data_IF_259181107239
#
_entry.id   IF_259181107239
#
_cell.length_a   1.000
_cell.length_b   1.000
_cell.length_c   1.000
_cell.angle_alpha   90.00
_cell.angle_beta   90.00
_cell.angle_gamma   90.00
#
_symmetry.space_group_name_H-M   'P 1'
#
loop_
_entity.id
_entity.type
_entity.pdbx_description
1 polymer ?
#
# COMPACT_ATOMS: atom_id res chain seq x y z
N UNK A 1 27.59 -4.18 0.76
CA UNK A 1 25.85 -4.68 0.15
C UNK A 1 25.67 -5.15 1.38
N UNK A 2 26.31 -6.25 2.53
CA UNK A 2 25.59 -6.75 3.79
C UNK A 2 25.07 -6.11 4.57
N UNK A 3 25.67 -4.81 5.31
CA UNK A 3 25.80 -3.78 6.21
C UNK A 3 24.05 -2.99 5.99
N UNK A 4 24.10 -2.95 4.03
CA UNK A 4 22.66 -2.18 3.66
C UNK A 4 21.32 -2.93 3.16
N UNK A 5 21.47 -3.88 3.23
CA UNK A 5 20.46 -5.08 3.19
C UNK A 5 19.45 -5.27 4.55
N UNK A 6 20.79 -5.66 5.44
CA UNK A 6 20.48 -6.06 6.72
C UNK A 6 19.63 -5.33 6.99
N UNK A 7 20.42 -3.55 6.81
CA UNK A 7 19.17 -2.52 7.58
C UNK A 7 18.20 -2.27 6.85
N UNK A 8 18.04 -2.59 5.77
CA UNK A 8 16.76 -2.45 4.97
C UNK A 8 15.64 -3.34 5.13
N UNK A 9 15.94 -4.59 5.63
CA UNK A 9 15.32 -5.89 5.89
C UNK A 9 14.79 -5.51 7.43
N UNK A 10 15.82 -5.28 8.39
CA UNK A 10 15.38 -5.18 9.79
C UNK A 10 14.73 -4.40 9.97
N UNK A 11 14.70 -3.14 9.41
CA UNK A 11 13.97 -1.59 9.93
C UNK A 11 12.37 -1.89 9.39
N UNK A 12 12.48 -2.26 7.84
CA UNK A 12 11.47 -2.37 7.38
C UNK A 12 10.66 -3.17 7.76
N UNK A 13 10.89 -4.56 8.38
CA UNK A 13 9.99 -5.48 8.90
C UNK A 13 9.80 -4.75 10.06
N UNK A 14 10.36 -4.38 11.05
CA UNK A 14 10.46 -3.92 12.90
C UNK A 14 9.09 -2.42 12.66
N UNK A 15 9.36 -1.74 11.48
CA UNK A 15 8.08 -0.47 11.27
C UNK A 15 7.31 -1.13 10.47
N UNK A 16 6.74 -2.47 9.74
CA UNK A 16 5.55 -2.97 9.49
C UNK A 16 5.18 -3.41 11.16
N UNK A 17 5.45 -4.03 11.44
CA UNK A 17 5.33 -5.10 12.48
C UNK A 17 4.85 -3.90 13.93
N UNK A 18 5.97 -2.67 13.73
CA UNK A 18 5.41 -1.49 14.86
C UNK A 18 4.15 -1.20 14.25
N UNK A 19 3.55 -0.84 12.78
CA UNK A 19 2.42 -0.45 12.43
C UNK A 19 1.14 -1.27 12.79
N UNK A 20 1.40 -2.73 12.46
CA UNK A 20 0.89 -3.56 12.97
C UNK A 20 -0.05 -3.47 14.38
N UNK A 21 1.39 -3.70 15.28
CA UNK A 21 0.94 -3.17 16.77
C UNK A 21 0.37 -1.79 17.15
N UNK A 22 0.33 -0.81 16.09
CA UNK A 22 -0.25 0.38 16.92
C UNK A 22 -1.59 0.46 15.97
N UNK A 23 -1.69 -0.75 15.40
CA UNK A 23 -3.17 -1.04 14.64
C UNK A 23 -4.33 -1.93 15.32
N UNK A 24 -3.60 -2.18 16.46
CA UNK A 24 -4.89 -3.21 17.11
C UNK A 24 -4.43 -3.05 18.82
N UNK A 25 -3.29 -3.08 19.06
CA UNK A 25 -2.82 -2.70 20.22
C UNK A 25 -2.96 -1.50 21.32
N UNK A 26 -3.42 -0.56 20.48
CA UNK A 26 -3.61 1.12 20.95
C UNK A 26 -4.96 1.04 20.21
N UNK A 27 -5.92 1.59 20.79
CA UNK A 27 -7.06 2.17 20.98
C UNK A 27 -6.81 3.77 20.38
N UNK A 28 -6.35 4.27 18.95
CA UNK A 28 -6.21 5.45 18.62
C UNK A 28 -7.03 5.69 17.59
N UNK A 29 -7.05 6.96 16.96
CA UNK A 29 -8.50 6.78 15.62
C UNK A 29 -7.34 7.06 14.57
N UNK A 30 -7.93 7.07 13.34
CA UNK A 30 -7.09 6.93 11.67
C UNK A 30 -6.22 7.65 11.86
N UNK A 31 -6.33 9.24 11.94
CA UNK A 31 -5.43 10.47 11.97
C UNK A 31 -4.64 10.26 12.49
N UNK A 32 -4.57 9.61 14.23
CA UNK A 32 -3.04 9.54 14.71
C UNK A 32 -2.24 8.37 14.02
N UNK A 33 -3.35 7.44 14.22
CA UNK A 33 -2.73 5.96 12.91
C UNK A 33 -1.86 6.48 12.18
N UNK A 34 -2.18 7.12 10.81
CA UNK A 34 -1.86 7.78 9.24
C UNK A 34 -0.63 8.77 9.94
N UNK A 35 -0.54 9.15 11.05
CA UNK A 35 0.64 10.41 11.40
C UNK A 35 1.94 9.32 11.93
N UNK A 36 1.36 8.21 12.66
CA UNK A 36 2.78 7.16 12.63
C UNK A 36 3.28 6.78 11.84
N UNK A 37 2.42 5.82 10.73
CA UNK A 37 2.88 5.42 9.60
C UNK A 37 3.37 6.42 8.90
N UNK A 38 3.30 7.45 8.74
CA UNK A 38 3.93 8.91 7.31
C UNK A 38 5.52 8.82 8.48
N UNK A 39 5.46 9.03 10.14
CA UNK A 39 6.33 9.66 10.56
C UNK A 39 7.44 8.30 10.66
N UNK A 40 6.99 6.44 10.63
CA UNK A 40 8.15 5.82 10.76
C UNK A 40 8.58 5.50 9.42
N UNK A 41 7.70 5.39 8.03
CA UNK A 41 8.36 5.21 6.85
C UNK A 41 9.30 6.29 6.69
N UNK A 42 8.94 7.36 7.25
CA UNK A 42 10.25 8.87 6.76
C UNK A 42 10.87 8.63 7.26
N UNK A 43 11.05 7.95 8.87
CA UNK A 43 12.40 7.84 9.91
C UNK A 43 13.66 7.35 9.27
N UNK A 44 12.95 6.30 9.08
CA UNK A 44 13.34 4.57 8.61
C UNK A 44 14.18 4.98 7.53
N UNK A 45 13.86 5.95 6.69
CA UNK A 45 14.40 6.34 5.03
C UNK A 45 15.51 7.11 5.00
N UNK A 46 14.97 8.35 5.63
CA UNK A 46 15.97 9.37 6.34
C UNK A 46 17.50 9.09 7.02
N UNK A 47 16.89 7.87 7.75
CA UNK A 47 18.23 7.31 8.70
C UNK A 47 18.96 6.52 7.43
N UNK A 48 18.36 5.93 6.82
CA UNK A 48 19.20 5.09 5.84
C UNK A 48 19.70 6.22 5.28
N UNK A 49 19.46 7.51 4.15
CA UNK A 49 19.67 8.24 3.41
C UNK A 49 21.16 9.09 4.49
N UNK A 50 21.36 9.42 5.85
CA UNK A 50 22.46 9.97 6.54
C UNK A 50 23.49 8.36 6.91
N UNK A 51 23.37 7.17 6.96
CA UNK A 51 23.82 6.22 7.20
C UNK A 51 24.53 5.80 6.09
N UNK A 52 24.29 5.63 4.78
CA UNK A 52 24.56 5.20 3.68
C UNK A 52 25.09 6.02 2.56
N UNK A 53 24.06 7.41 2.52
CA UNK A 53 24.39 8.75 1.32
C UNK A 53 24.57 7.92 0.24
N UNK A 54 24.00 6.84 -1.02
CA UNK A 54 23.70 6.49 -2.01
C UNK A 54 21.95 6.48 -2.29
N UNK A 55 21.25 7.08 -1.48
CA UNK A 55 19.92 6.56 -1.63
C UNK A 55 19.33 8.59 -1.88
N UNK A 56 18.84 8.56 -3.02
CA UNK A 56 18.33 9.74 -3.27
C UNK A 56 17.14 10.48 -3.73
N UNK A 57 16.02 10.88 -2.91
CA UNK A 57 14.70 11.13 -2.99
C UNK A 57 14.28 11.42 -3.67
N UNK A 58 14.51 11.95 -4.69
CA UNK A 58 14.41 12.89 -5.65
C UNK A 58 14.64 12.04 -7.54
N UNK A 59 15.23 10.80 -7.20
CA UNK A 59 15.41 10.04 -8.56
C UNK A 59 14.34 9.05 -7.91
N UNK A 60 13.98 8.79 -7.19
CA UNK A 60 12.74 7.75 -7.68
C UNK A 60 11.29 8.55 -7.71
N UNK A 61 11.61 9.90 -7.30
CA UNK A 61 10.47 10.54 -7.98
C UNK A 61 10.22 11.64 -9.11
N UNK A 62 11.45 11.32 -9.93
CA UNK A 62 11.87 11.95 -11.01
C UNK A 62 10.55 11.54 -12.41
N UNK A 63 9.88 12.26 -12.80
CA UNK A 63 9.22 12.08 -13.32
C UNK A 63 10.40 11.92 -15.04
N UNK A 64 9.87 10.08 -14.97
CA UNK A 64 9.86 10.10 -16.23
C UNK A 64 9.41 9.88 -17.61
N UNK A 65 10.03 10.81 -18.68
CA UNK A 65 8.83 10.47 -19.76
C UNK A 65 8.52 9.54 -20.03
N UNK A 66 7.26 8.66 -19.99
CA UNK A 66 6.56 7.91 -20.51
C UNK A 66 6.23 8.20 -21.49
N UNK A 67 6.64 7.23 -22.81
CA UNK A 67 5.91 7.05 -24.00
C UNK A 67 4.47 6.86 -23.97
N UNK A 68 3.86 7.11 -25.34
CA UNK A 68 2.35 6.59 -25.14
C UNK A 68 1.69 5.50 -24.97
N UNK A 69 2.86 4.26 -25.73
CA UNK A 69 2.35 2.88 -25.35
C UNK A 69 2.48 2.55 -23.99
N UNK A 70 3.58 2.98 -23.13
CA UNK A 70 3.60 2.54 -21.73
C UNK A 70 2.60 3.40 -20.93
N UNK A 71 2.12 4.73 -21.07
CA UNK A 71 1.01 5.30 -20.78
C UNK A 71 -0.23 4.21 -20.82
N UNK A 72 -0.46 3.62 -22.02
CA UNK A 72 -1.51 3.01 -22.68
C UNK A 72 -1.32 1.79 -21.91
N UNK A 73 -0.47 1.46 -21.30
CA UNK A 73 -0.12 -0.16 -20.53
C UNK A 73 -0.64 -0.07 -19.41
N UNK A 74 -0.18 1.09 -18.81
CA UNK A 74 -0.27 1.45 -17.28
C UNK A 74 -1.86 1.65 -17.33
N UNK A 75 -2.69 2.68 -18.15
CA UNK A 75 -4.34 2.39 -17.60
C UNK A 75 -4.63 1.45 -17.79
N UNK A 76 -4.46 0.48 -18.83
CA UNK A 76 -5.12 -0.70 -19.25
C UNK A 76 -4.55 -1.47 -18.00
N UNK A 77 -3.42 -1.68 -17.18
CA UNK A 77 -3.81 -2.63 -15.79
C UNK A 77 -4.43 -1.76 -14.71
N UNK A 78 -4.21 -0.41 -14.36
CA UNK A 78 -4.80 0.45 -13.46
C UNK A 78 -6.44 -0.21 -13.54
N UNK A 79 -7.03 0.26 -14.94
CA UNK A 79 -8.34 -0.20 -15.16
C UNK A 79 -8.99 -1.87 -15.01
N UNK A 80 -7.61 -2.87 -15.15
CA UNK A 80 -7.84 -4.21 -15.00
C UNK A 80 -7.90 -4.58 -13.33
N UNK A 81 -6.66 -3.76 -12.34
CA UNK A 81 -6.59 -4.19 -10.95
C UNK A 81 -8.19 -3.13 -10.38
N UNK A 82 -8.80 -1.90 -10.69
CA UNK A 82 -9.83 -1.39 -10.56
C UNK A 82 -11.17 -2.91 -11.08
N UNK A 83 -11.46 -3.15 -11.91
CA UNK A 83 -11.74 -4.37 -12.26
C UNK A 83 -11.92 -5.78 -11.50
N UNK A 84 -10.67 -5.96 -11.26
CA UNK A 84 -10.63 -7.53 -10.16
C UNK A 84 -10.89 -7.12 -9.15
N UNK A 85 -10.58 -5.84 -8.21
CA UNK A 85 -11.18 -5.39 -6.85
C UNK A 85 -12.80 -5.52 -6.69
N UNK A 86 -13.53 -5.19 -7.85
CA UNK A 86 -14.90 -4.91 -8.36
C UNK A 86 -15.26 -6.55 -8.53
N UNK A 87 -14.70 -6.91 -9.36
CA UNK A 87 -15.19 -8.48 -9.55
C UNK A 87 -14.85 -9.59 -8.14
N UNK A 88 -13.97 -9.18 -7.38
CA UNK A 88 -14.17 -10.21 -6.31
C UNK A 88 -14.76 -9.41 -4.73
N UNK A 89 -14.73 -8.38 -4.73
CA UNK A 89 -16.29 -7.54 -3.96
C UNK A 89 -17.40 -7.90 -4.57
N UNK A 90 -18.05 -8.22 -5.69
CA UNK A 90 -19.42 -8.90 -6.27
C UNK A 90 -19.08 -10.24 -6.00
N UNK A 91 -18.36 -11.19 -5.82
CA UNK A 91 -17.80 -12.18 -5.94
C UNK A 91 -18.26 -12.61 -4.58
N UNK A 92 -17.70 -12.15 -3.81
CA UNK A 92 -17.75 -12.49 -2.03
C UNK A 92 -18.53 -11.79 -1.29
N UNK A 93 -19.19 -10.90 -1.69
CA UNK A 93 -20.21 -10.14 -1.22
C UNK A 93 -21.06 -10.69 0.08
N UNK A 94 -21.72 -11.87 -0.72
CA UNK A 94 -21.96 -12.63 0.22
C UNK A 94 -22.04 -13.26 1.50
N UNK A 95 -20.49 -13.36 1.57
CA UNK A 95 -19.76 -13.31 2.93
C UNK A 95 -19.15 -12.45 3.56
N UNK A 96 -19.48 -11.35 3.24
CA UNK A 96 -18.83 -9.91 3.69
C UNK A 96 -20.11 -9.22 4.56
N UNK A 97 -19.64 -8.83 6.01
CA UNK A 97 -20.27 -8.28 7.08
C UNK A 97 -19.95 -6.97 6.84
N UNK A 98 -20.61 -6.37 6.05
CA UNK A 98 -20.69 -4.84 5.46
C UNK A 98 -21.28 -3.83 6.74
N UNK A 99 -22.24 -4.52 7.33
CA UNK A 99 -22.46 -3.55 8.84
C UNK A 99 -21.31 -3.65 10.13
N UNK A 100 -20.48 -4.75 9.86
CA UNK A 100 -19.13 -4.93 10.52
C UNK A 100 -18.20 -4.06 9.88
N UNK A 101 -17.74 -3.73 8.94
CA UNK A 101 -16.76 -2.94 8.34
C UNK A 101 -17.37 -1.44 8.61
N UNK A 102 -18.90 -1.23 8.43
CA UNK A 102 -18.92 0.22 8.67
C UNK A 102 -18.93 0.80 9.62
N UNK A 103 -19.22 -0.17 11.14
CA UNK A 103 -19.27 -0.33 12.43
C UNK A 103 -17.42 0.17 12.91
N UNK A 104 -16.91 -0.89 12.66
CA UNK A 104 -14.90 -0.82 12.51
C UNK A 104 -15.00 0.91 12.07
N UNK A 105 -15.01 1.32 11.10
CA UNK A 105 -14.75 2.97 10.37
C UNK A 105 -15.26 3.88 11.25
N UNK A 106 -16.58 3.64 11.68
CA UNK A 106 -17.45 5.02 12.53
C UNK A 106 -16.79 4.59 14.33
N UNK A 107 -16.46 3.60 14.86
CA UNK A 107 -16.41 3.48 16.44
C UNK A 107 -15.05 3.36 16.55
N UNK A 108 -14.01 2.48 16.12
CA UNK A 108 -12.97 2.52 16.09
C UNK A 108 -11.83 3.45 15.33
N UNK A 109 -11.93 3.69 14.08
CA UNK A 109 -11.81 4.51 13.46
C UNK A 109 -11.98 5.76 13.42
N UNK A 110 -13.44 6.36 14.09
CA UNK A 110 -13.56 7.27 14.12
C UNK A 110 -13.93 8.38 12.76
N UNK A 111 -14.38 7.48 11.65
CA UNK A 111 -14.38 8.21 10.58
C UNK A 111 -16.14 8.27 10.32
N UNK A 112 -16.33 9.43 9.83
CA UNK A 112 -18.00 9.73 9.41
C UNK A 112 -17.77 9.55 8.57
N UNK A 113 -19.53 10.18 7.76
CA UNK A 113 -19.72 9.68 6.50
C UNK A 113 -19.00 11.05 5.57
N UNK A 114 -18.62 12.32 6.06
CA UNK A 114 -17.87 13.39 5.42
C UNK A 114 -16.22 12.57 5.39
N UNK A 115 -16.12 12.54 6.79
CA UNK A 115 -14.88 11.77 6.78
C UNK A 115 -13.84 10.96 5.97
N UNK A 116 -15.03 10.24 5.38
CA UNK A 116 -14.71 8.63 4.91
C UNK A 116 -14.54 9.20 2.98
N UNK A 117 -14.67 10.75 3.00
CA UNK A 117 -14.36 11.12 1.73
C UNK A 117 -12.76 11.67 1.59
N UNK A 118 -12.52 12.52 2.69
CA UNK A 118 -11.34 12.92 3.05
C UNK A 118 -10.70 12.36 2.93
N UNK A 119 -10.79 11.04 3.67
CA UNK A 119 -10.27 9.33 4.23
C UNK A 119 -9.86 8.89 2.65
N UNK A 120 -10.53 8.79 1.83
CA UNK A 120 -10.80 8.22 0.26
C UNK A 120 -9.88 8.50 -0.63
N UNK A 121 -9.89 10.04 -0.52
CA UNK A 121 -8.37 11.01 -1.10
C UNK A 121 -7.52 11.08 -0.87
N UNK A 122 -6.90 10.84 0.58
CA UNK A 122 -5.54 10.65 1.20
C UNK A 122 -5.70 9.16 0.64
N UNK A 123 -6.24 8.29 1.47
CA UNK A 123 -5.61 6.73 0.42
C UNK A 123 -5.63 6.79 -0.51
N UNK A 124 -6.21 7.34 -1.57
CA UNK A 124 -5.81 6.32 -2.68
C UNK A 124 -4.88 7.15 -3.60
N UNK A 125 -4.48 8.90 -3.07
CA UNK A 125 -3.56 9.74 -3.29
C UNK A 125 -2.03 9.77 -2.48
N UNK A 126 -2.43 9.93 -1.56
CA UNK A 126 -1.54 10.28 -0.29
C UNK A 126 -0.82 8.99 0.32
N UNK A 127 -1.53 8.29 0.57
CA UNK A 127 -1.18 7.30 1.06
C UNK A 127 -0.44 6.33 0.55
N UNK A 128 -1.49 5.88 -1.15
CA UNK A 128 -0.54 5.05 -2.06
C UNK A 128 0.57 5.55 -2.42
N UNK A 129 0.89 6.78 -2.37
CA UNK A 129 2.62 7.28 -2.93
C UNK A 129 3.51 7.27 -2.18
N UNK A 130 3.09 7.14 -0.73
CA UNK A 130 3.69 7.13 0.79
C UNK A 130 4.14 5.50 0.60
N UNK A 131 3.31 4.21 0.30
CA UNK A 131 2.96 3.09 -0.03
C UNK A 131 4.66 3.26 -1.14
N UNK A 132 4.09 3.34 -2.13
CA UNK A 132 4.96 2.89 -3.40
C UNK A 132 6.36 3.41 -3.05
N UNK A 133 6.20 4.96 -2.63
CA UNK A 133 7.70 5.32 -1.83
C UNK A 133 8.63 4.47 -1.33
N UNK A 134 7.64 3.91 0.07
CA UNK A 134 8.61 2.88 0.59
C UNK A 134 8.82 1.84 0.42
N UNK A 135 7.69 1.05 -0.45
CA UNK A 135 8.20 -0.73 -0.55
C UNK A 135 8.69 -0.49 -1.88
N UNK A 136 8.41 0.19 -2.80
CA UNK A 136 9.07 0.23 -4.09
C UNK A 136 9.97 1.26 -4.20
N UNK A 137 10.16 2.32 -4.13
CA UNK A 137 11.43 3.79 -4.49
C UNK A 137 12.90 3.15 -2.95
N UNK A 138 12.06 2.57 -1.79
CA UNK A 138 12.89 2.51 -0.88
C UNK A 138 13.45 1.31 -0.77
N UNK A 139 12.63 -0.08 -0.55
CA UNK A 139 12.85 -1.43 -0.28
C UNK A 139 13.27 -1.77 -1.61
N UNK A 140 12.39 -1.90 -2.76
CA UNK A 140 12.80 -3.05 -4.13
C UNK A 140 14.34 -2.47 -4.60
N UNK A 141 14.08 -1.17 -5.29
CA UNK A 141 15.18 -0.30 -5.77
C UNK A 141 16.81 -0.48 -4.83
N UNK A 142 16.70 -0.67 -3.71
CA UNK A 142 17.73 -0.55 -2.58
C UNK A 142 18.29 -2.25 -2.42
N UNK A 143 17.08 -2.79 -2.87
CA UNK A 143 17.74 -4.58 -2.56
C UNK A 143 18.29 -5.36 -3.77
N UNK A 144 19.19 -6.39 -3.57
CA UNK A 144 19.38 -6.96 -4.91
C UNK A 144 18.01 -7.49 -5.49
N UNK A 145 18.03 -7.52 -6.61
CA UNK A 145 17.21 -7.64 -8.05
C UNK A 145 16.59 -9.32 -7.17
N UNK A 146 16.94 -10.32 -6.92
CA UNK A 146 16.23 -11.58 -6.45
C UNK A 146 15.57 -11.26 -4.87
N UNK A 147 16.31 -10.65 -3.99
CA UNK A 147 15.53 -9.87 -2.69
C UNK A 147 14.19 -9.10 -3.05
N UNK A 148 14.84 -7.74 -3.91
CA UNK A 148 13.45 -7.21 -3.91
C UNK A 148 12.23 -7.55 -4.38
N UNK A 149 12.15 -8.23 -5.56
CA UNK A 149 10.91 -9.46 -6.09
C UNK A 149 10.38 -10.44 -5.09
N UNK A 150 11.28 -10.63 -3.75
CA UNK A 150 10.57 -11.52 -2.91
C UNK A 150 10.18 -10.90 -1.72
N UNK A 151 10.69 -9.85 -0.84
CA UNK A 151 10.56 -9.48 0.29
C UNK A 151 9.83 -8.49 0.50
N UNK A 152 10.18 -7.30 -0.52
CA UNK A 152 9.48 -6.19 -0.59
C UNK A 152 7.76 -6.23 -1.31
N UNK A 153 7.57 -6.99 -1.66
CA UNK A 153 5.64 -7.62 -2.00
C UNK A 153 5.30 -8.29 -1.19
N UNK A 154 6.07 -9.39 -0.49
CA UNK A 154 5.51 -10.37 0.81
C UNK A 154 5.41 -9.06 2.02
N UNK A 155 6.12 -8.39 2.07
CA UNK A 155 6.32 -7.34 3.06
C UNK A 155 5.06 -6.64 3.22
N UNK A 156 4.75 -5.97 1.69
CA UNK A 156 3.52 -4.99 1.28
C UNK A 156 2.34 -5.97 1.48
N UNK A 157 1.91 -7.22 0.98
CA UNK A 157 0.63 -8.06 1.94
C UNK A 157 0.95 -8.52 2.80
N UNK A 158 1.91 -8.47 3.45
CA UNK A 158 1.68 -9.02 5.21
C UNK A 158 1.50 -7.83 6.22
N UNK A 159 1.50 -5.85 5.39
CA UNK A 159 1.59 -5.27 5.74
C UNK A 159 0.17 -4.36 6.19
N UNK A 160 -0.40 -5.70 5.18
CA UNK A 160 -2.26 -5.00 4.78
C UNK A 160 -3.15 -5.51 5.88
N UNK A 161 -2.35 -7.05 6.06
CA UNK A 161 -3.37 -7.99 7.10
C UNK A 161 -4.07 -7.24 8.67
N UNK A 162 -3.10 -6.33 9.39
CA UNK A 162 -3.93 -6.16 10.45
C UNK A 162 -4.98 -4.91 10.04
N UNK A 163 -4.88 -4.47 8.86
CA UNK A 163 -6.23 -3.15 8.39
C UNK A 163 -7.16 -4.16 8.34
N UNK A 164 -7.40 -5.55 7.34
CA UNK A 164 -8.36 -6.06 6.89
C UNK A 164 -8.84 -7.04 7.93
N UNK A 165 -8.27 -7.73 9.22
CA UNK A 165 -8.03 -8.45 9.89
C UNK A 165 -9.91 -8.52 10.51
N UNK A 166 -10.14 -7.75 10.98
CA UNK A 166 -11.59 -7.59 11.64
C UNK A 166 -12.61 -7.12 10.47
N UNK A 167 -12.54 -7.43 9.25
CA UNK A 167 -13.26 -7.03 8.13
C UNK A 167 -13.99 -8.49 7.68
N UNK A 168 -12.99 -9.44 7.92
CA UNK A 168 -12.82 -10.25 6.49
C UNK A 168 -12.85 -11.83 7.29
N UNK A 169 -13.21 -12.78 7.14
CA UNK A 169 -12.88 -14.46 7.52
C UNK A 169 -11.47 -14.67 7.06
N UNK A 170 -11.02 -15.89 7.85
CA UNK A 170 -9.37 -16.19 7.21
C UNK A 170 -9.21 -16.85 6.01
N UNK A 171 -10.33 -17.35 5.21
CA UNK A 171 -10.42 -17.76 3.83
C UNK A 171 -9.95 -16.01 2.83
N UNK A 172 -11.10 -15.24 3.25
CA UNK A 172 -10.96 -14.05 2.48
C UNK A 172 -9.84 -13.40 2.71
N UNK A 173 -9.17 -13.36 3.85
CA UNK A 173 -8.00 -12.68 4.02
C UNK A 173 -6.89 -13.21 3.68
N UNK A 174 -6.85 -14.80 3.34
CA UNK A 174 -5.64 -15.39 2.81
C UNK A 174 -5.74 -14.97 1.22
N UNK A 175 -7.07 -14.91 0.39
CA UNK A 175 -7.36 -14.38 -0.95
C UNK A 175 -6.90 -13.18 -0.69
N UNK A 176 -6.89 -12.04 -0.32
CA UNK A 176 -6.69 -10.63 -0.42
C UNK A 176 -5.06 -11.05 -0.19
N UNK A 177 -4.41 -11.05 0.97
CA UNK A 177 -3.31 -11.19 0.93
C UNK A 177 -2.65 -12.04 -0.50
N UNK A 178 -3.04 -13.01 -1.21
CA UNK A 178 -2.35 -13.54 -2.34
C UNK A 178 -2.50 -12.41 -3.61
N UNK A 179 -3.59 -11.56 -3.48
CA UNK A 179 -3.74 -11.02 -4.56
C UNK A 179 -3.00 -9.33 -4.45
N UNK A 180 -3.11 -9.04 -3.09
CA UNK A 180 -1.80 -7.61 -2.83
C UNK A 180 -0.81 -8.20 -3.02
N UNK A 181 -0.28 -9.45 -3.02
CA UNK A 181 1.16 -10.06 -3.39
C UNK A 181 1.65 -10.55 -4.61
N UNK A 182 0.67 -10.75 -5.12
CA UNK A 182 0.84 -11.05 -6.91
C UNK A 182 0.48 -9.10 -7.62
N UNK A 183 -0.17 -8.59 -7.33
CA UNK A 183 -0.08 -7.07 -7.56
C UNK A 183 1.28 -6.18 -7.01
N UNK A 184 1.99 -6.66 -5.79
CA UNK A 184 2.60 -6.25 -5.70
C UNK A 184 4.48 -6.69 -6.63
N UNK A 185 4.42 -7.72 -6.96
CA UNK A 185 5.40 -7.85 -7.94
C UNK A 185 4.81 -7.72 -9.34
N UNK A 186 3.72 -7.18 -9.99
CA UNK A 186 3.55 -6.43 -10.90
C UNK A 186 3.56 -5.24 -10.50
N UNK A 187 3.84 -4.38 -9.81
CA UNK A 187 4.25 -3.17 -9.29
C UNK A 187 5.84 -3.19 -9.36
N UNK A 188 6.27 -4.14 -9.05
CA UNK A 188 8.16 -4.00 -9.41
C UNK A 188 8.41 -4.00 -10.71
N UNK A 189 7.91 -5.03 -11.39
CA UNK A 189 8.19 -5.31 -12.95
C UNK A 189 7.46 -3.86 -13.39
N UNK A 190 6.91 -3.11 -13.85
CA UNK A 190 6.42 -1.96 -14.27
C UNK A 190 7.69 -0.91 -13.90
N UNK A 191 7.56 -0.77 -12.50
CA UNK A 191 9.20 -0.01 -11.92
C UNK A 191 10.32 -0.33 -12.35
N UNK A 192 10.81 -1.48 -12.59
CA UNK A 192 11.95 -1.99 -13.19
C UNK A 192 12.73 -1.07 -14.11
N UNK A 193 12.30 -0.95 -15.10
CA UNK A 193 12.70 -0.46 -15.89
C UNK A 193 13.28 1.00 -15.64
N UNK A 194 12.28 1.61 -15.70
CA UNK A 194 12.54 3.27 -15.61
C UNK A 194 12.82 3.79 -14.16
N UNK A 195 13.05 2.78 -13.10
CA UNK A 195 13.28 3.03 -11.46
C UNK A 195 12.69 4.33 -11.09
N UNK A 196 11.42 4.73 -11.25
CA UNK A 196 10.22 5.29 -10.65
C UNK A 196 9.45 4.68 -10.10
N UNK A 197 8.27 5.57 -9.75
CA UNK A 197 7.27 4.87 -8.60
C UNK A 197 5.73 5.21 -9.27
N UNK A 198 6.17 6.40 -10.62
CA UNK A 198 4.91 6.44 -11.10
C UNK A 198 3.75 5.46 -11.66
N UNK A 199 3.99 4.30 -12.45
CA UNK A 199 3.52 3.85 -13.15
C UNK A 199 2.74 2.73 -12.11
N UNK A 200 3.37 2.15 -10.97
CA UNK A 200 2.68 1.20 -10.49
C UNK A 200 1.72 2.42 -9.04
N UNK A 201 1.89 3.69 -8.94
CA UNK A 201 0.79 4.49 -8.23
C UNK A 201 0.03 4.67 -8.96
N UNK A 202 0.07 5.14 -10.11
CA UNK A 202 -1.20 5.11 -11.03
C UNK A 202 -2.09 3.98 -11.09
N UNK A 203 -1.81 2.86 -10.91
CA UNK A 203 -1.98 1.56 -10.76
C UNK A 203 -2.75 1.19 -9.68
N UNK A 204 -1.85 1.54 -8.78
CA UNK A 204 -2.28 1.72 -7.15
C UNK A 204 -3.60 2.79 -7.16
N UNK A 205 -3.89 4.00 -7.47
CA UNK A 205 -4.72 4.41 -7.29
C UNK A 205 -5.72 4.29 -8.09
N UNK A 206 -6.32 3.56 -9.13
CA UNK A 206 -7.29 2.75 -9.91
C UNK A 206 -7.96 1.87 -8.88
N UNK A 207 -7.08 1.04 -8.26
CA UNK A 207 -7.37 -0.19 -7.00
C UNK A 207 -8.33 0.56 -5.84
N UNK A 208 -7.54 1.60 -5.53
CA UNK A 208 -7.96 2.62 -3.90
C UNK A 208 -9.36 3.35 -4.44
N UNK A 209 -9.19 3.84 -5.53
CA UNK A 209 -10.53 4.18 -6.34
C UNK A 209 -11.46 3.42 -6.09
N UNK A 210 -11.67 2.25 -6.58
CA UNK A 210 -12.51 1.24 -6.92
C UNK A 210 -12.61 0.51 -4.64
N UNK A 211 -11.85 0.73 -4.39
CA UNK A 211 -12.09 0.16 -2.55
C UNK A 211 -12.89 1.37 -2.37
N UNK A 212 -12.56 2.89 -2.28
CA UNK A 212 -13.49 3.81 -1.93
C UNK A 212 -14.90 4.34 -2.85
N UNK A 213 -15.23 3.67 -3.81
CA UNK A 213 -16.66 3.87 -4.55
C UNK A 213 -16.94 2.99 -3.53
N UNK A 214 -16.67 1.75 -3.38
CA UNK A 214 -17.16 0.36 -2.84
C UNK A 214 -17.81 0.93 -1.30
N UNK A 215 -16.65 1.25 -0.64
CA UNK A 215 -16.74 1.94 0.56
C UNK A 215 -17.46 3.19 0.90
N UNK A 216 -18.28 3.92 -0.10
CA UNK A 216 -19.28 4.57 -0.07
C UNK A 216 -20.55 4.19 0.20
N UNK A 217 -20.80 3.08 -0.40
CA UNK A 217 -22.39 2.64 -0.59
C UNK A 217 -22.22 2.16 1.56
N UNK A 218 -21.20 2.44 2.00
CA UNK A 218 -21.28 1.75 3.48
C UNK A 218 -21.90 2.98 4.35
N UNK A 219 -22.03 4.60 3.72
CA UNK A 219 -22.20 5.68 4.06
C UNK A 219 -23.41 6.51 3.46
N UNK A 220 -23.80 6.20 2.47
CA UNK A 220 -24.77 7.13 1.21
C UNK A 220 -25.43 5.24 0.53
#
# INVERSE_FOLDING_TARGET
MIKKTTYILLSSFFTCAVLAFIEHGIEINYVIKTVCKISFFFIVVWVYMKLFKDFHFKQVLALSKMGRREWLKVMILGISSAGIVLAAYLLFLPQIDLNLIQQDLTDRLGITATGFIFVGIYVSFGNSLLEEYFFRGFIFFNLPRKWGYIYSPLLFASYHIPMIMLWFTAEIILICFIGLWVIGLVFQLVNEKNRTIWASWIIHICADLMIIIIGLNLFY
#
